data_IF_548880558365
#
_entry.id   IF_548880558365
#
_cell.length_a   1.000
_cell.length_b   1.000
_cell.length_c   1.000
_cell.angle_alpha   90.00
_cell.angle_beta   90.00
_cell.angle_gamma   90.00
#
_symmetry.space_group_name_H-M   'P 1'
#
loop_
_entity.id
_entity.type
_entity.pdbx_description
1 polymer ?
#
# COMPACT_ATOMS: atom_id res chain seq x y z
N UNK A 1 57.88 15.40 82.95
CA UNK A 1 57.11 14.68 82.31
C UNK A 1 56.13 15.57 81.15
N UNK A 2 56.36 15.31 80.18
CA UNK A 2 56.78 14.03 78.99
C UNK A 2 57.02 14.59 77.29
N UNK A 3 58.04 13.97 77.04
CA UNK A 3 58.65 14.10 75.34
C UNK A 3 57.76 14.99 74.47
N UNK A 4 58.69 15.92 73.88
CA UNK A 4 58.07 15.50 72.28
C UNK A 4 58.31 14.76 71.13
N UNK A 5 57.49 14.78 70.18
CA UNK A 5 57.81 14.00 68.98
C UNK A 5 59.01 15.05 68.07
N UNK A 6 59.78 14.46 67.23
CA UNK A 6 60.15 15.10 66.09
C UNK A 6 59.45 15.25 64.84
N UNK A 7 59.46 16.92 64.52
CA UNK A 7 59.69 17.02 62.65
C UNK A 7 60.23 16.56 61.86
N UNK A 8 60.15 15.64 61.01
CA UNK A 8 60.67 15.02 60.00
C UNK A 8 60.48 15.66 58.62
N UNK A 9 61.51 16.46 58.07
CA UNK A 9 60.65 17.24 56.87
C UNK A 9 61.42 16.28 55.87
N UNK A 10 61.22 15.55 55.24
CA UNK A 10 61.12 14.81 53.55
C UNK A 10 60.88 15.96 52.56
N UNK A 11 62.27 16.13 52.27
CA UNK A 11 62.31 16.75 50.84
C UNK A 11 63.25 16.33 49.99
N UNK A 12 62.45 15.02 49.49
CA UNK A 12 63.07 15.07 47.99
C UNK A 12 61.92 13.68 47.35
N UNK A 13 61.48 14.35 46.08
CA UNK A 13 60.33 13.52 45.71
C UNK A 13 59.60 14.45 44.24
N UNK A 14 60.53 15.50 43.92
CA UNK A 14 59.52 15.98 42.47
C UNK A 14 59.67 15.97 41.23
N UNK A 15 60.76 15.01 41.12
CA UNK A 15 61.70 14.94 39.81
C UNK A 15 61.01 13.41 38.96
N UNK A 16 60.29 12.77 39.50
CA UNK A 16 59.90 11.34 38.80
C UNK A 16 58.32 11.12 38.36
N UNK A 17 57.65 12.40 38.86
CA UNK A 17 56.46 12.71 38.66
C UNK A 17 56.34 12.95 37.20
N UNK A 18 57.07 14.17 37.05
CA UNK A 18 57.59 14.59 35.53
C UNK A 18 57.67 13.83 34.12
N UNK A 19 58.55 12.45 34.63
CA UNK A 19 58.56 11.95 33.50
C UNK A 19 57.55 11.02 33.00
N UNK A 20 56.67 10.39 33.53
CA UNK A 20 55.43 10.10 33.43
C UNK A 20 54.21 10.79 32.71
N UNK A 21 54.26 12.09 32.72
CA UNK A 21 53.47 13.04 31.96
C UNK A 21 53.74 13.28 30.67
N UNK A 22 54.95 13.72 30.12
CA UNK A 22 55.26 13.26 29.08
C UNK A 22 55.31 12.07 27.89
N UNK A 23 55.38 11.15 28.64
CA UNK A 23 54.82 9.89 27.67
C UNK A 23 53.20 9.55 27.32
N UNK A 24 52.35 10.63 27.88
CA UNK A 24 50.51 10.30 27.43
C UNK A 24 50.77 11.63 26.49
N UNK A 25 51.59 12.53 25.87
CA UNK A 25 51.59 13.35 24.83
C UNK A 25 51.80 12.88 23.48
N UNK A 26 52.16 11.95 23.22
CA UNK A 26 52.83 11.10 22.23
C UNK A 26 51.39 10.63 21.22
N UNK A 27 50.02 11.58 21.37
CA UNK A 27 49.14 10.80 20.72
C UNK A 27 49.26 9.98 19.04
N UNK A 28 50.24 9.27 19.45
CA UNK A 28 50.28 8.43 17.95
C UNK A 28 48.91 8.57 17.03
N UNK A 29 49.17 9.38 15.78
CA UNK A 29 48.14 9.82 14.74
C UNK A 29 47.35 8.51 14.38
N UNK A 30 45.67 8.53 14.60
CA UNK A 30 45.71 7.15 14.23
C UNK A 30 45.59 6.32 12.85
N UNK A 31 45.94 5.57 12.60
CA UNK A 31 46.56 4.90 10.78
C UNK A 31 45.95 4.29 10.59
N UNK A 32 45.56 3.64 9.26
CA UNK A 32 44.82 2.78 9.01
C UNK A 32 44.77 0.86 9.59
N UNK A 33 46.26 0.98 10.31
CA UNK A 33 46.05 -0.34 11.06
C UNK A 33 45.35 -0.47 12.15
N UNK A 34 45.71 0.41 12.85
CA UNK A 34 44.74 1.03 14.21
C UNK A 34 42.94 0.71 13.69
N UNK A 35 42.53 1.38 12.69
CA UNK A 35 41.47 0.58 12.01
C UNK A 35 41.13 -0.91 12.00
N UNK A 36 42.03 -1.05 11.19
CA UNK A 36 41.62 -2.59 11.05
C UNK A 36 41.73 -3.32 12.44
N UNK A 37 42.55 -3.03 13.28
CA UNK A 37 42.78 -3.93 14.87
C UNK A 37 41.02 -3.16 15.61
N UNK A 38 40.97 -2.37 15.60
CA UNK A 38 39.57 -1.24 15.96
C UNK A 38 38.33 -2.72 15.88
N UNK A 39 38.44 -3.00 14.63
CA UNK A 39 37.14 -3.61 13.72
C UNK A 39 36.92 -4.84 14.31
N UNK A 40 37.82 -5.74 14.57
CA UNK A 40 37.90 -6.87 15.24
C UNK A 40 37.72 -7.09 17.23
N UNK A 41 37.66 -5.71 17.49
CA UNK A 41 37.66 -5.63 19.23
C UNK A 41 36.21 -5.44 19.50
N UNK A 42 36.02 -5.80 20.90
CA UNK A 42 35.16 -4.87 21.45
C UNK A 42 34.68 -3.75 21.61
N UNK A 43 33.78 -3.10 21.37
CA UNK A 43 33.63 -1.78 20.78
C UNK A 43 33.93 -0.86 20.35
N UNK A 44 35.23 -1.42 19.09
CA UNK A 44 35.33 -1.31 17.54
C UNK A 44 35.01 -0.19 17.27
N UNK A 45 33.59 -0.44 16.55
CA UNK A 45 33.08 0.49 15.89
C UNK A 45 32.52 1.76 16.17
N UNK A 46 32.74 2.30 17.51
CA UNK A 46 32.82 3.27 18.32
C UNK A 46 33.81 3.96 18.17
N UNK A 47 35.38 3.45 18.24
CA UNK A 47 36.43 3.97 18.27
C UNK A 47 36.60 4.38 16.97
N UNK A 48 36.38 3.79 15.64
CA UNK A 48 36.14 4.22 14.21
C UNK A 48 35.27 4.81 13.96
N UNK A 49 34.20 5.32 14.38
CA UNK A 49 33.20 6.37 14.32
C UNK A 49 33.81 7.69 14.99
N UNK A 50 34.33 7.24 15.96
CA UNK A 50 35.25 8.65 16.59
C UNK A 50 36.34 9.20 15.40
N UNK A 51 37.49 8.46 15.33
CA UNK A 51 38.34 8.52 14.32
C UNK A 51 38.04 9.45 12.66
N UNK A 52 36.68 8.72 12.35
CA UNK A 52 36.29 9.50 11.54
C UNK A 52 35.90 10.91 11.69
N UNK A 53 34.84 10.90 12.57
CA UNK A 53 34.51 12.22 13.32
C UNK A 53 35.49 13.04 13.53
N UNK A 54 36.79 12.95 13.98
CA UNK A 54 37.57 13.91 14.03
C UNK A 54 38.18 14.44 13.22
N UNK A 55 38.05 15.61 13.07
CA UNK A 55 38.34 16.59 12.09
C UNK A 55 40.24 16.80 11.91
N UNK A 56 40.98 16.22 12.89
CA UNK A 56 42.12 16.04 13.25
C UNK A 56 42.82 14.32 12.44
N UNK A 57 42.15 14.12 12.29
CA UNK A 57 42.34 12.91 12.04
C UNK A 57 42.61 13.02 10.49
N UNK A 58 43.58 12.16 10.14
CA UNK A 58 44.16 12.50 8.44
C UNK A 58 42.87 11.98 7.51
N UNK A 59 42.74 12.72 6.55
CA UNK A 59 41.64 13.02 5.09
C UNK A 59 41.47 11.25 4.66
N UNK A 60 42.69 10.91 4.64
CA UNK A 60 42.19 9.32 3.70
C UNK A 60 42.26 8.33 5.26
N UNK A 61 42.85 8.27 6.30
CA UNK A 61 41.98 8.16 7.35
C UNK A 61 40.55 8.02 7.91
N UNK A 62 40.14 8.65 7.33
CA UNK A 62 38.71 8.95 8.07
C UNK A 62 37.98 8.38 7.10
N UNK A 63 38.30 8.49 5.85
CA UNK A 63 37.72 7.93 4.44
C UNK A 63 37.92 6.20 4.91
N UNK A 64 39.31 5.62 5.12
CA UNK A 64 39.00 4.12 5.30
C UNK A 64 38.45 3.77 6.63
N UNK A 65 38.26 4.71 7.77
CA UNK A 65 37.36 4.69 8.53
C UNK A 65 35.91 4.45 8.55
N UNK A 66 35.50 5.15 7.06
CA UNK A 66 34.20 5.10 6.72
C UNK A 66 33.86 4.00 5.97
N UNK A 67 34.48 3.44 5.42
CA UNK A 67 34.62 2.12 4.16
C UNK A 67 34.72 1.21 5.15
N UNK A 68 35.31 0.69 6.27
CA UNK A 68 35.43 0.68 7.09
C UNK A 68 33.81 -0.35 7.95
N UNK A 69 33.48 0.96 8.39
CA UNK A 69 31.66 1.16 9.29
C UNK A 69 30.76 0.66 8.06
N UNK A 70 30.84 0.99 6.88
CA UNK A 70 30.00 0.42 6.00
C UNK A 70 30.23 -1.37 5.36
N UNK A 71 31.31 -1.47 5.65
CA UNK A 71 31.84 -3.46 6.09
C UNK A 71 31.07 -3.79 7.11
N UNK A 72 31.18 -2.82 7.88
CA UNK A 72 30.48 -3.73 9.59
C UNK A 72 29.63 -3.82 9.47
N UNK A 73 28.78 -3.40 8.31
CA UNK A 73 27.41 -3.10 8.94
C UNK A 73 26.81 -1.88 9.49
N UNK A 74 27.48 -0.19 9.98
CA UNK A 74 27.63 0.20 11.18
C UNK A 74 27.15 1.55 10.50
N UNK A 75 25.48 1.65 9.28
CA UNK A 75 25.19 2.34 8.91
C UNK A 75 24.71 3.82 9.85
N UNK A 76 23.94 3.81 10.78
CA UNK A 76 23.89 4.96 11.41
C UNK A 76 24.71 5.42 12.43
N UNK A 77 25.88 4.51 12.49
CA UNK A 77 27.12 5.34 13.20
C UNK A 77 27.70 5.91 12.55
N UNK A 78 28.34 5.89 10.92
CA UNK A 78 28.34 6.52 10.25
C UNK A 78 27.93 7.66 9.81
N UNK A 79 26.67 7.72 9.63
CA UNK A 79 25.55 8.94 9.65
C UNK A 79 25.99 9.35 10.09
N UNK A 80 26.05 9.18 11.92
CA UNK A 80 26.22 10.10 13.01
C UNK A 80 27.82 10.87 12.99
N UNK A 81 28.50 10.23 12.80
CA UNK A 81 29.93 10.32 12.77
C UNK A 81 30.45 11.58 11.29
N UNK A 82 29.75 10.58 10.31
CA UNK A 82 29.57 12.40 9.22
C UNK A 82 28.93 13.69 9.98
N UNK A 83 27.68 13.65 10.52
CA UNK A 83 27.16 14.55 11.12
C UNK A 83 27.69 15.37 11.94
N UNK A 84 28.80 14.78 12.39
CA UNK A 84 29.72 15.40 13.74
C UNK A 84 31.05 16.11 13.03
N UNK A 85 31.31 16.07 12.00
CA UNK A 85 32.13 16.65 11.23
C UNK A 85 32.15 18.31 10.73
N UNK A 86 32.59 18.94 10.42
CA UNK A 86 32.43 20.36 9.89
C UNK A 86 32.18 20.20 8.29
N UNK A 87 31.92 20.96 7.83
CA UNK A 87 30.60 21.12 6.57
C UNK A 87 31.73 20.52 5.37
N UNK A 88 32.96 21.58 5.43
CA UNK A 88 34.26 21.25 4.44
C UNK A 88 34.70 19.70 4.67
N UNK A 89 35.01 19.20 5.97
CA UNK A 89 35.59 18.27 5.93
C UNK A 89 34.84 16.63 5.51
N UNK A 90 33.24 16.71 6.01
CA UNK A 90 32.33 16.03 5.86
C UNK A 90 32.38 15.98 4.13
N UNK A 91 32.17 16.71 3.82
CA UNK A 91 31.89 17.21 1.66
C UNK A 91 33.50 16.45 1.57
N UNK A 92 34.42 16.91 2.14
CA UNK A 92 35.61 16.63 1.28
C UNK A 92 35.67 14.86 1.90
N UNK A 93 35.22 13.97 2.84
CA UNK A 93 35.47 12.80 3.21
C UNK A 93 34.24 12.23 2.37
N UNK A 94 32.89 12.57 2.05
CA UNK A 94 31.96 11.87 1.54
C UNK A 94 32.96 11.84 -0.06
N UNK A 95 33.16 12.91 -0.86
CA UNK A 95 33.81 13.28 -1.85
C UNK A 95 34.85 12.15 -2.20
N UNK A 96 35.84 11.66 -1.35
CA UNK A 96 36.71 11.15 -1.27
C UNK A 96 36.56 9.51 -0.87
N UNK A 97 35.34 9.28 -0.66
CA UNK A 97 35.38 7.76 -0.11
C UNK A 97 34.23 7.44 -0.97
N UNK A 98 33.18 8.11 -1.86
CA UNK A 98 32.36 7.77 -3.02
C UNK A 98 33.21 6.67 -3.52
N UNK A 99 33.83 6.96 -4.51
CA UNK A 99 34.79 6.23 -5.16
C UNK A 99 35.09 4.39 -4.59
N UNK A 100 35.49 5.01 -3.08
CA UNK A 100 35.77 3.50 -2.36
C UNK A 100 34.65 2.72 -2.14
N UNK A 101 33.69 3.68 -2.01
CA UNK A 101 31.92 2.62 -1.72
C UNK A 101 32.03 1.76 -3.41
N UNK A 102 31.63 2.43 -4.23
CA UNK A 102 31.62 2.10 -5.50
C UNK A 102 32.40 0.89 -6.02
N UNK A 103 33.93 0.28 -5.20
CA UNK A 103 34.52 -0.34 -5.47
C UNK A 103 33.75 -1.92 -4.27
N UNK A 104 33.32 -1.43 -3.53
CA UNK A 104 32.10 -2.27 -2.81
C UNK A 104 31.42 -2.90 -3.48
N UNK A 105 30.52 -2.75 -4.80
CA UNK A 105 29.59 -2.71 -5.32
C UNK A 105 30.38 -4.25 -6.21
N UNK A 106 31.83 -4.22 -6.35
CA UNK A 106 31.99 -5.49 -6.96
C UNK A 106 32.87 -6.59 -6.28
N UNK A 107 32.60 -6.61 -4.87
CA UNK A 107 32.53 -7.73 -4.02
C UNK A 107 31.26 -9.16 -4.16
N UNK A 108 31.85 -10.21 -4.10
CA UNK A 108 31.09 -11.24 -4.06
C UNK A 108 29.50 -10.88 -3.31
N UNK A 109 30.56 -10.19 -2.25
CA UNK A 109 29.22 -10.60 -0.85
C UNK A 109 28.15 -9.48 -0.82
N UNK A 110 27.02 -10.31 -1.25
CA UNK A 110 25.96 -9.23 -1.41
C UNK A 110 25.51 -8.02 -0.05
N UNK A 111 25.45 -8.49 1.14
CA UNK A 111 25.92 -8.15 2.60
C UNK A 111 26.38 -6.46 2.13
N UNK A 112 27.71 -7.01 1.81
CA UNK A 112 28.77 -5.31 2.07
C UNK A 112 27.92 -4.67 0.61
N UNK A 113 27.73 -5.44 -0.38
CA UNK A 113 27.04 -4.34 -1.23
C UNK A 113 26.23 -3.48 -0.87
N UNK A 114 25.42 -4.33 -0.47
CA UNK A 114 24.05 -3.48 0.09
C UNK A 114 24.53 -2.67 1.03
N UNK A 115 25.13 -2.77 2.20
CA UNK A 115 25.57 -1.88 2.66
C UNK A 115 25.82 -0.48 2.19
N UNK A 116 26.92 -0.75 1.42
CA UNK A 116 27.92 0.45 0.45
C UNK A 116 26.56 0.76 0.05
N UNK A 117 25.45 0.32 -0.96
CA UNK A 117 24.09 0.81 -1.25
C UNK A 117 23.19 1.79 -0.66
N UNK A 118 23.27 1.43 0.81
CA UNK A 118 22.40 2.03 1.86
C UNK A 118 23.26 3.37 2.02
N UNK A 119 24.60 3.38 2.28
CA UNK A 119 25.73 4.45 2.42
C UNK A 119 25.65 5.64 1.47
N UNK A 120 25.85 5.16 0.02
CA UNK A 120 25.73 6.04 -1.36
C UNK A 120 24.20 6.46 -1.01
N UNK A 121 22.84 6.36 -0.70
CA UNK A 121 21.86 6.49 -0.90
C UNK A 121 21.89 7.28 0.57
N UNK A 122 22.09 7.11 1.33
CA UNK A 122 22.45 8.07 2.43
C UNK A 122 23.03 9.41 2.24
N UNK A 123 24.04 9.18 1.35
CA UNK A 123 25.07 10.30 0.43
C UNK A 123 24.06 11.48 -0.03
N UNK A 124 22.94 10.43 -0.48
CA UNK A 124 21.94 11.84 -1.41
C UNK A 124 21.16 12.63 -0.57
N UNK A 125 21.18 12.21 1.04
CA UNK A 125 19.96 12.73 1.42
C UNK A 125 21.18 13.88 2.42
N UNK A 126 22.41 14.16 2.32
CA UNK A 126 23.63 15.06 2.51
C UNK A 126 23.23 16.31 2.05
N UNK A 127 22.59 16.56 0.73
CA UNK A 127 22.48 17.88 0.17
C UNK A 127 23.51 18.53 -0.60
N UNK A 128 24.31 17.77 -1.13
CA UNK A 128 25.58 17.92 -2.22
C UNK A 128 25.46 17.67 -3.57
N UNK A 129 25.27 18.53 -4.62
CA UNK A 129 24.38 18.06 -5.56
C UNK A 129 25.11 17.49 -6.39
N UNK A 130 26.69 17.70 -6.67
CA UNK A 130 27.94 16.72 -7.55
C UNK A 130 27.82 15.80 -7.12
N UNK A 131 27.75 15.13 -5.81
CA UNK A 131 28.08 14.18 -4.78
C UNK A 131 26.40 13.26 -5.29
N UNK A 132 25.46 14.24 -4.98
CA UNK A 132 24.14 13.29 -5.44
C UNK A 132 24.28 12.83 -6.74
N UNK A 133 24.01 13.03 -7.77
CA UNK A 133 24.13 12.49 -9.00
C UNK A 133 25.12 11.30 -9.32
N UNK A 134 26.19 11.61 -8.89
CA UNK A 134 27.36 10.90 -9.20
C UNK A 134 27.13 9.23 -8.04
N UNK A 135 26.36 9.86 -6.90
CA UNK A 135 25.59 8.58 -6.15
C UNK A 135 24.69 7.79 -6.94
N UNK A 136 23.87 8.79 -7.55
CA UNK A 136 22.57 7.88 -8.20
C UNK A 136 22.61 7.84 -9.26
N UNK A 137 23.84 7.87 -10.04
CA UNK A 137 24.04 6.83 -11.20
C UNK A 137 24.84 5.62 -10.35
N UNK A 138 25.99 5.81 -9.58
CA UNK A 138 26.35 4.07 -8.99
C UNK A 138 25.03 3.44 -8.42
N UNK A 139 23.97 3.83 -7.83
CA UNK A 139 22.74 3.31 -6.87
C UNK A 139 21.96 2.20 -8.38
N UNK A 140 21.63 3.75 -9.85
CA UNK A 140 21.11 2.82 -10.80
C UNK A 140 21.72 2.07 -11.00
N UNK A 141 23.18 2.19 -11.91
CA UNK A 141 24.44 0.79 -11.96
C UNK A 141 24.12 -0.62 -11.37
N UNK A 142 23.76 -0.39 -9.70
CA UNK A 142 23.71 -1.53 -8.82
C UNK A 142 22.27 -1.99 -9.34
N UNK A 143 21.39 -1.71 -9.31
CA UNK A 143 20.32 -2.17 -9.59
C UNK A 143 20.06 -2.86 -10.87
N UNK A 144 20.65 -2.39 -11.78
CA UNK A 144 20.45 -2.90 -13.25
C UNK A 144 20.95 -4.34 -13.67
N UNK A 145 21.11 -4.97 -12.82
CA UNK A 145 21.92 -6.28 -12.60
C UNK A 145 21.06 -7.25 -11.35
N UNK A 146 20.32 -8.39 -11.43
CA UNK A 146 20.25 -9.08 -10.68
C UNK A 146 19.54 -8.16 -9.97
N UNK A 147 18.14 -7.22 -10.17
CA UNK A 147 17.10 -6.97 -9.76
C UNK A 147 16.51 -6.93 -8.40
N UNK A 148 16.28 -8.85 -8.98
CA UNK A 148 15.21 -9.66 -7.66
C UNK A 148 16.06 -9.91 -6.91
N UNK A 149 16.96 -10.57 -6.84
CA UNK A 149 18.06 -10.42 -5.31
C UNK A 149 18.22 -9.18 -4.63
N UNK A 150 18.66 -8.37 -5.00
CA UNK A 150 19.01 -6.89 -4.76
C UNK A 150 17.75 -5.62 -4.20
N UNK A 151 16.18 -6.34 -4.77
CA UNK A 151 15.15 -5.21 -4.55
C UNK A 151 15.31 -5.19 -2.75
N UNK A 152 15.16 -5.92 -2.00
CA UNK A 152 14.82 -6.23 -0.39
C UNK A 152 16.20 -5.93 -0.05
N UNK A 153 17.36 -6.05 -0.73
CA UNK A 153 18.97 -6.11 -0.07
C UNK A 153 18.91 -4.75 0.70
N UNK A 154 19.34 -4.81 2.09
CA UNK A 154 19.94 -3.74 2.78
C UNK A 154 19.03 -3.26 3.90
N UNK A 155 19.14 -1.72 4.00
CA UNK A 155 17.82 -1.03 5.21
C UNK A 155 16.72 -0.15 4.08
N UNK A 156 17.23 -0.22 2.27
CA UNK A 156 16.40 0.79 1.94
C UNK A 156 16.45 -0.55 0.70
N UNK A 157 15.11 -0.84 0.83
CA UNK A 157 14.46 -1.29 -0.66
C UNK A 157 14.67 -0.68 -1.58
N UNK A 158 14.73 -1.49 -3.07
CA UNK A 158 14.53 -1.02 -4.55
C UNK A 158 13.42 0.22 -4.23
N UNK A 159 12.47 -0.40 -4.22
CA UNK A 159 11.09 0.62 -3.96
C UNK A 159 11.67 1.59 -3.06
N UNK A 160 11.79 1.89 -2.38
CA UNK A 160 12.74 3.46 -1.74
C UNK A 160 13.57 4.03 -2.60
N UNK A 161 14.42 3.49 -2.66
CA UNK A 161 15.85 3.76 -3.81
C UNK A 161 15.59 4.91 -4.98
N UNK A 162 14.77 3.70 -5.51
CA UNK A 162 14.50 3.98 -6.88
C UNK A 162 13.30 5.23 -7.11
N UNK A 163 12.24 5.51 -6.10
CA UNK A 163 11.28 5.84 -6.16
C UNK A 163 11.51 7.04 -5.55
N UNK A 164 13.06 7.37 -4.82
CA UNK A 164 13.16 8.59 -4.11
C UNK A 164 14.26 9.16 -5.14
N UNK A 165 14.69 8.58 -6.28
CA UNK A 165 15.61 9.07 -7.58
C UNK A 165 14.32 9.89 -8.29
N UNK A 166 13.80 9.01 -8.79
CA UNK A 166 12.69 9.38 -9.40
C UNK A 166 12.47 9.59 -10.87
N UNK A 167 12.29 10.46 -11.86
CA UNK A 167 11.75 10.08 -13.40
C UNK A 167 13.72 9.41 -14.03
N UNK A 168 14.93 10.58 -13.02
CA UNK A 168 16.12 9.80 -13.38
C UNK A 168 16.26 7.73 -13.82
N UNK A 169 15.47 7.48 -12.77
CA UNK A 169 15.70 5.77 -12.88
C UNK A 169 14.59 5.37 -14.10
N UNK A 170 14.27 5.98 -15.09
CA UNK A 170 13.03 5.64 -15.50
C UNK A 170 13.76 4.24 -16.98
N UNK A 171 14.82 4.74 -17.34
CA UNK A 171 15.45 4.08 -18.90
C UNK A 171 16.02 2.79 -17.90
N UNK A 172 16.50 2.83 -16.48
CA UNK A 172 16.32 1.43 -16.14
C UNK A 172 15.53 0.93 -15.77
N UNK A 173 14.66 1.18 -15.49
CA UNK A 173 12.89 0.71 -14.77
C UNK A 173 12.28 0.08 -16.07
N UNK A 174 12.57 0.96 -17.20
CA UNK A 174 12.18 0.23 -18.67
C UNK A 174 13.67 -1.15 -18.73
N UNK A 175 14.34 -0.91 -18.63
CA UNK A 175 15.52 -2.34 -19.48
C UNK A 175 15.18 -3.25 -18.20
N UNK A 176 14.88 -3.12 -16.87
CA UNK A 176 14.32 -4.31 -15.86
C UNK A 176 13.43 -5.04 -16.29
N UNK A 177 12.03 -4.20 -16.92
CA UNK A 177 10.59 -4.78 -17.69
C UNK A 177 11.66 -5.49 -19.23
N UNK A 178 11.81 -5.46 -19.74
CA UNK A 178 12.58 -5.79 -20.90
C UNK A 178 13.18 -7.21 -20.56
N UNK A 179 13.81 -7.54 -19.20
CA UNK A 179 15.19 -8.40 -19.15
C UNK A 179 14.51 -9.05 -17.95
N UNK A 180 13.96 -8.85 -17.06
CA UNK A 180 14.08 -9.68 -15.81
C UNK A 180 11.90 -9.56 -15.27
N UNK A 181 11.61 -10.56 -16.36
CA UNK A 181 9.59 -11.16 -16.33
C UNK A 181 9.13 -11.13 -14.85
N UNK A 182 9.87 -11.78 -13.57
CA UNK A 182 9.42 -12.14 -12.36
C UNK A 182 9.82 -10.74 -11.73
N UNK A 183 10.57 -9.62 -12.55
CA UNK A 183 10.72 -8.43 -11.54
C UNK A 183 9.14 -7.24 -11.86
N UNK A 184 8.22 -7.77 -12.84
CA UNK A 184 7.59 -7.05 -13.74
C UNK A 184 6.30 -6.44 -12.37
N UNK A 185 6.28 -6.94 -11.61
CA UNK A 185 5.05 -6.13 -10.75
C UNK A 185 5.34 -5.41 -9.46
N UNK A 186 7.20 -5.52 -9.02
CA UNK A 186 7.62 -4.85 -8.37
C UNK A 186 8.12 -3.71 -8.90
N UNK A 187 8.77 -3.72 -10.23
CA UNK A 187 9.05 -2.39 -11.23
C UNK A 187 7.64 -1.45 -11.70
N UNK A 188 6.37 -2.43 -12.24
CA UNK A 188 5.93 -1.60 -12.54
C UNK A 188 5.24 -0.49 -11.11
N UNK A 189 4.89 -1.22 -9.92
CA UNK A 189 4.84 -0.39 -9.01
C UNK A 189 5.39 0.94 -8.26
N UNK A 190 7.12 0.79 -8.53
CA UNK A 190 7.94 2.03 -8.86
C UNK A 190 7.85 2.67 -10.02
N UNK A 191 7.39 2.38 -10.99
CA UNK A 191 7.25 3.81 -12.23
C UNK A 191 5.62 4.08 -11.85
N UNK A 192 4.64 3.21 -11.34
CA UNK A 192 3.45 3.81 -11.15
C UNK A 192 3.43 5.04 -9.55
N UNK A 193 4.69 5.02 -8.36
CA UNK A 193 4.73 5.63 -7.71
C UNK A 193 5.77 7.55 -8.25
N UNK A 194 6.48 6.95 -9.35
CA UNK A 194 7.23 7.71 -9.64
C UNK A 194 6.73 8.96 -10.73
N UNK A 195 5.52 7.74 -11.61
CA UNK A 195 4.20 8.93 -12.04
C UNK A 195 4.95 9.92 -13.29
N UNK A 196 6.08 9.40 -13.88
CA UNK A 196 6.87 10.49 -14.37
C UNK A 196 6.34 9.77 -15.86
N UNK A 197 5.60 10.89 -17.02
CA UNK A 197 5.13 10.70 -18.22
C UNK A 197 5.65 9.75 -19.25
N UNK A 198 7.02 10.13 -19.41
CA UNK A 198 7.83 9.82 -20.24
C UNK A 198 8.44 8.10 -19.98
N UNK A 199 8.49 7.79 -18.72
CA UNK A 199 8.87 6.90 -18.32
C UNK A 199 7.82 5.29 -18.53
N UNK A 200 6.60 6.20 -18.15
CA UNK A 200 5.34 5.63 -18.16
C UNK A 200 4.60 5.40 -19.43
N UNK A 201 5.07 6.05 -20.47
CA UNK A 201 5.03 5.85 -22.02
C UNK A 201 5.87 4.88 -22.66
N UNK A 202 7.26 4.74 -22.13
CA UNK A 202 7.67 3.79 -22.89
C UNK A 202 7.92 2.61 -22.29
N UNK A 203 7.32 2.54 -20.72
CA UNK A 203 6.94 1.22 -20.48
C UNK A 203 5.57 0.45 -21.22
N UNK A 204 4.60 1.29 -21.18
CA UNK A 204 3.43 1.40 -21.86
C UNK A 204 3.52 0.54 -23.51
N UNK A 205 4.66 1.13 -24.19
CA UNK A 205 4.85 0.62 -25.49
C UNK A 205 5.34 -1.08 -25.31
N UNK A 206 6.35 -1.24 -24.36
CA UNK A 206 6.59 -2.60 -24.27
C UNK A 206 4.90 -3.54 -23.67
N UNK A 207 4.59 -2.90 -22.63
CA UNK A 207 3.36 -3.66 -22.17
C UNK A 207 2.37 -3.80 -23.45
N UNK A 208 2.07 -3.20 -24.23
CA UNK A 208 1.16 -2.95 -25.47
C UNK A 208 2.05 -4.22 -26.71
N UNK A 209 2.80 -4.18 -26.88
CA UNK A 209 3.80 -5.06 -27.94
C UNK A 209 3.45 -6.46 -27.00
N UNK A 210 3.78 -6.86 -25.79
CA UNK A 210 4.00 -7.82 -25.31
C UNK A 210 2.01 -8.79 -24.82
N UNK A 211 1.38 -7.13 -25.21
CA UNK A 211 -0.53 -7.84 -24.83
C UNK A 211 -0.85 -8.26 -26.43
N UNK A 212 0.11 -8.02 -27.03
CA UNK A 212 -0.08 -7.96 -28.93
C UNK A 212 0.19 -9.43 -29.11
N UNK A 213 1.34 -9.67 -28.73
CA UNK A 213 2.45 -11.00 -28.55
C UNK A 213 1.60 -11.96 -28.68
N UNK A 214 1.20 -11.81 -26.77
CA UNK A 214 0.51 -12.85 -26.22
C UNK A 214 -1.52 -12.98 -26.14
N UNK A 215 -1.87 -12.14 -27.16
CA UNK A 215 -3.19 -12.46 -27.86
C UNK A 215 -3.85 -13.88 -28.01
N UNK A 216 -4.46 -14.85 -27.76
CA UNK A 216 -5.65 -13.85 -26.68
C UNK A 216 -5.13 -14.24 -25.24
N UNK A 217 -4.48 -15.02 -25.10
CA UNK A 217 -3.89 -15.75 -23.99
C UNK A 217 -2.72 -14.82 -22.79
N UNK A 218 -2.90 -13.88 -22.07
CA UNK A 218 -2.40 -12.99 -21.67
C UNK A 218 -1.70 -13.55 -19.99
N UNK A 219 0.02 -13.57 -20.16
CA UNK A 219 0.14 -14.03 -18.64
C UNK A 219 -0.46 -13.11 -17.43
N UNK A 220 -0.66 -13.32 -16.33
CA UNK A 220 -1.08 -12.83 -14.90
C UNK A 220 -0.25 -11.50 -14.67
N UNK A 221 0.96 -11.86 -15.39
CA UNK A 221 1.82 -11.01 -14.31
C UNK A 221 1.99 -9.72 -15.48
N UNK A 222 1.73 -10.14 -16.53
CA UNK A 222 1.73 -9.29 -17.76
C UNK A 222 0.47 -8.23 -17.54
N UNK A 223 -0.83 -8.74 -17.23
CA UNK A 223 -2.13 -7.63 -17.04
C UNK A 223 -1.80 -7.43 -15.38
N UNK A 224 -0.92 -7.98 -14.25
CA UNK A 224 -0.66 -6.97 -13.51
C UNK A 224 0.38 -5.49 -13.35
N UNK A 225 1.00 -5.88 -14.26
CA UNK A 225 2.05 -4.92 -14.74
C UNK A 225 1.08 -3.56 -15.56
N UNK A 226 0.33 -4.19 -16.33
CA UNK A 226 -0.55 -3.49 -17.06
C UNK A 226 -1.09 -2.75 -15.98
N UNK A 227 -1.54 -3.09 -14.80
CA UNK A 227 -2.44 -2.14 -14.10
C UNK A 227 -1.49 -0.94 -13.03
N UNK A 228 -0.61 -1.55 -13.10
CA UNK A 228 0.89 -0.37 -12.31
C UNK A 228 1.10 0.90 -13.14
N UNK A 229 0.99 0.59 -14.58
CA UNK A 229 1.35 1.70 -15.48
C UNK A 229 0.39 3.21 -15.80
N UNK A 230 -0.84 2.35 -15.54
CA UNK A 230 -1.63 3.59 -15.97
C UNK A 230 -1.82 4.38 -17.25
N UNK A 231 -1.63 3.56 -18.39
CA UNK A 231 -1.40 4.51 -19.36
C UNK A 231 -3.10 4.38 -20.27
N UNK A 232 -3.30 5.53 -20.28
CA UNK A 232 -4.77 5.80 -21.57
C UNK A 232 -4.50 4.50 -22.96
N UNK A 233 -3.11 4.33 -23.10
CA UNK A 233 -3.36 3.60 -24.73
C UNK A 233 -3.57 1.94 -24.58
N UNK A 234 -2.61 1.75 -23.24
CA UNK A 234 -3.55 0.15 -22.55
C UNK A 234 -4.51 -0.37 -22.26
N UNK A 235 -5.53 0.60 -21.29
CA UNK A 235 -6.82 0.91 -21.06
C UNK A 235 -7.22 0.87 -22.65
N UNK A 236 -7.16 1.72 -23.96
CA UNK A 236 -7.97 1.59 -24.78
C UNK A 236 -7.65 0.18 -25.26
N UNK A 237 -6.69 -0.28 -25.66
CA UNK A 237 -6.15 -1.23 -25.64
C UNK A 237 -7.25 -2.78 -25.41
N UNK A 238 -7.23 -2.51 -24.03
CA UNK A 238 -7.78 -4.04 -23.26
C UNK A 238 -9.75 -3.73 -23.51
N UNK A 239 -10.00 -2.33 -23.39
CA UNK A 239 -11.36 -1.86 -23.58
C UNK A 239 -12.18 -2.60 -25.00
N UNK A 240 -10.63 -2.40 -25.57
CA UNK A 240 -10.95 -3.22 -27.63
C UNK A 240 -11.15 -4.44 -27.24
N UNK A 241 -10.15 -5.11 -26.60
CA UNK A 241 -10.14 -6.33 -26.26
C UNK A 241 -10.87 -7.09 -25.49
N UNK A 242 -11.55 -6.46 -24.62
CA UNK A 242 -12.81 -7.07 -23.62
C UNK A 242 -14.03 -6.88 -24.85
N UNK A 243 -14.60 -5.81 -25.69
CA UNK A 243 -15.68 -5.67 -26.64
C UNK A 243 -15.73 -6.80 -27.56
N UNK A 244 -14.81 -7.35 -27.88
CA UNK A 244 -14.59 -8.38 -28.99
C UNK A 244 -14.94 -9.94 -28.70
N UNK A 245 -16.25 -9.75 -28.94
CA UNK A 245 -16.70 -11.20 -28.59
C UNK A 245 -15.84 -12.35 -29.43
N UNK A 246 -15.15 -12.41 -30.22
CA UNK A 246 -14.43 -13.78 -30.53
C UNK A 246 -13.27 -13.82 -30.00
N UNK A 247 -12.95 -12.88 -28.80
CA UNK A 247 -11.77 -13.58 -27.67
C UNK A 247 -12.49 -14.65 -26.71
N UNK A 248 -11.96 -15.53 -26.19
CA UNK A 248 -12.47 -16.66 -25.01
C UNK A 248 -13.25 -15.58 -23.79
N UNK A 249 -13.90 -16.26 -23.32
CA UNK A 249 -14.74 -15.72 -21.69
C UNK A 249 -13.80 -15.20 -21.14
N UNK A 250 -12.89 -16.63 -20.68
CA UNK A 250 -11.51 -15.95 -19.56
C UNK A 250 -10.54 -15.20 -20.01
N UNK A 251 -9.95 -14.99 -20.95
CA UNK A 251 -9.48 -14.20 -21.65
C UNK A 251 -9.87 -12.09 -21.23
N UNK A 252 -11.00 -12.51 -22.13
CA UNK A 252 -11.77 -11.14 -21.70
C UNK A 252 -12.00 -11.15 -20.27
N UNK A 253 -12.41 -11.94 -19.73
CA UNK A 253 -12.61 -11.23 -17.79
C UNK A 253 -11.22 -10.90 -17.35
N UNK A 254 -10.18 -11.87 -17.57
CA UNK A 254 -9.15 -11.26 -17.33
C UNK A 254 -8.55 -10.17 -17.69
N UNK A 255 -9.23 -9.67 -18.86
CA UNK A 255 -8.50 -8.10 -19.55
C UNK A 255 -9.47 -6.95 -18.74
N UNK A 256 -10.48 -7.64 -18.47
CA UNK A 256 -11.54 -6.60 -17.75
C UNK A 256 -11.40 -6.38 -16.13
N UNK A 257 -11.16 -7.23 -15.45
CA UNK A 257 -10.81 -7.16 -14.11
C UNK A 257 -9.53 -6.57 -14.49
N UNK A 258 -8.10 -6.44 -14.95
CA UNK A 258 -7.41 -5.67 -14.98
C UNK A 258 -8.00 -4.24 -15.06
N UNK A 259 -9.23 -3.96 -15.97
CA UNK A 259 -9.53 -2.75 -16.20
C UNK A 259 -10.45 -2.03 -15.06
N UNK A 260 -10.58 -2.89 -14.02
CA UNK A 260 -11.54 -2.77 -12.80
C UNK A 260 -10.48 -2.20 -11.52
N UNK A 261 -8.89 -2.34 -11.62
CA UNK A 261 -8.09 -2.06 -10.95
C UNK A 261 -7.76 -0.58 -11.38
N UNK A 262 -7.40 -0.46 -12.68
CA UNK A 262 -6.82 0.53 -13.24
C UNK A 262 -8.04 1.53 -13.57
N UNK A 263 -9.00 2.01 -13.33
CA UNK A 263 -10.77 2.48 -13.41
C UNK A 263 -10.33 3.62 -14.18
N UNK A 264 -10.66 4.05 -15.53
CA UNK A 264 -10.71 5.17 -16.46
C UNK A 264 -12.21 5.83 -16.70
N UNK A 265 -12.71 6.33 -16.97
CA UNK A 265 -14.43 7.12 -17.04
C UNK A 265 -13.96 6.72 -18.99
N UNK A 266 -13.40 6.21 -19.62
CA UNK A 266 -13.14 5.56 -21.04
C UNK A 266 -13.49 4.42 -21.08
N UNK A 267 -13.72 3.62 -19.97
CA UNK A 267 -13.62 2.03 -19.80
C UNK A 267 -15.84 2.25 -19.85
N UNK A 268 -15.97 3.17 -18.98
CA UNK A 268 -17.26 3.12 -18.59
C UNK A 268 -18.35 2.43 -20.48
N UNK A 269 -17.84 2.92 -21.08
CA UNK A 269 -18.95 3.01 -22.25
C UNK A 269 -19.35 1.25 -22.95
N UNK A 270 -17.85 0.65 -22.78
CA UNK A 270 -17.78 -0.94 -23.19
C UNK A 270 -18.04 -1.53 -21.74
N UNK A 271 -18.30 -0.87 -20.24
CA UNK A 271 -18.03 -1.36 -19.49
C UNK A 271 -20.46 -1.78 -19.12
N UNK A 272 -20.69 -0.69 -19.75
CA UNK A 272 -22.28 -0.61 -19.65
C UNK A 272 -22.65 -1.57 -20.90
N UNK A 273 -22.19 -1.49 -22.19
CA UNK A 273 -22.77 -2.06 -23.30
C UNK A 273 -22.45 -3.91 -22.84
N UNK A 274 -21.09 -4.40 -21.66
CA UNK A 274 -21.36 -5.77 -21.13
C UNK A 274 -22.14 -5.69 -20.04
N UNK A 275 -22.01 -4.94 -19.08
CA UNK A 275 -23.37 -4.82 -17.95
C UNK A 275 -24.59 -5.40 -18.42
N UNK A 276 -25.48 -4.43 -19.70
CA UNK A 276 -26.51 -4.28 -19.91
C UNK A 276 -26.87 -5.60 -21.31
N UNK A 277 -25.79 -6.20 -21.79
CA UNK A 277 -26.24 -7.12 -22.47
C UNK A 277 -26.60 -8.58 -21.67
N UNK A 278 -27.59 -9.07 -21.50
CA UNK A 278 -28.19 -10.27 -20.97
C UNK A 278 -27.20 -11.62 -21.27
N UNK A 279 -26.53 -11.96 -22.47
CA UNK A 279 -26.00 -13.12 -22.81
C UNK A 279 -24.48 -12.82 -22.89
N UNK A 280 -24.00 -12.24 -21.66
CA UNK A 280 -22.53 -12.01 -21.08
C UNK A 280 -23.08 -12.89 -20.23
N UNK A 281 -21.59 -13.25 -19.77
CA UNK A 281 -21.29 -13.99 -18.58
C UNK A 281 -21.77 -13.33 -17.06
N UNK A 282 -22.39 -13.88 -16.00
CA UNK A 282 -22.59 -13.32 -14.71
C UNK A 282 -21.39 -12.72 -14.23
N UNK A 283 -20.10 -13.42 -14.07
CA UNK A 283 -18.58 -13.04 -14.48
C UNK A 283 -18.13 -11.69 -14.90
N UNK A 284 -18.70 -11.38 -16.03
CA UNK A 284 -18.20 -10.32 -16.72
C UNK A 284 -18.95 -9.22 -16.55
N UNK A 285 -20.28 -9.40 -16.26
CA UNK A 285 -21.37 -8.21 -16.13
C UNK A 285 -21.26 -7.88 -14.63
N UNK A 286 -20.42 -8.55 -13.56
CA UNK A 286 -20.02 -8.63 -12.37
C UNK A 286 -19.23 -7.42 -12.62
N UNK A 287 -18.11 -7.88 -12.87
CA UNK A 287 -16.70 -6.95 -13.72
C UNK A 287 -16.92 -5.71 -14.22
N UNK A 288 -18.15 -5.61 -14.74
CA UNK A 288 -18.78 -4.49 -15.98
C UNK A 288 -19.12 -3.58 -14.70
N UNK A 289 -19.98 -4.30 -13.54
CA UNK A 289 -20.73 -3.05 -12.85
C UNK A 289 -20.04 -2.75 -11.64
N UNK A 290 -18.40 -3.51 -11.42
CA UNK A 290 -17.57 -2.78 -10.82
C UNK A 290 -16.94 -1.62 -11.27
N UNK A 291 -16.76 -1.66 -12.61
CA UNK A 291 -16.00 -0.07 -13.01
C UNK A 291 -17.55 0.98 -13.06
N UNK A 292 -19.04 0.64 -13.31
CA UNK A 292 -19.61 1.55 -13.44
C UNK A 292 -20.01 1.82 -11.56
N UNK A 293 -19.42 1.09 -11.08
CA UNK A 293 -19.19 1.80 -9.80
C UNK A 293 -18.54 2.54 -9.34
N UNK A 294 -17.00 1.61 -9.46
CA UNK A 294 -16.20 2.87 -9.43
C UNK A 294 -15.73 4.33 -10.04
N UNK A 295 -16.15 4.27 -11.39
CA UNK A 295 -16.25 5.47 -12.15
C UNK A 295 -17.64 6.49 -11.89
N UNK A 296 -18.92 5.85 -11.45
CA UNK A 296 -20.18 6.42 -11.91
C UNK A 296 -20.27 7.59 -11.32
N UNK A 297 -21.10 8.01 -12.43
CA UNK A 297 -21.85 9.24 -12.23
C UNK A 297 -23.43 9.43 -12.38
N UNK A 298 -24.42 9.99 -11.02
CA UNK A 298 -25.44 9.92 -11.36
C UNK A 298 -26.28 9.75 -12.76
N UNK A 299 -26.04 10.34 -13.53
CA UNK A 299 -26.80 10.51 -15.35
C UNK A 299 -26.19 8.93 -15.30
N UNK A 300 -25.40 7.79 -14.97
CA UNK A 300 -25.66 6.63 -15.55
C UNK A 300 -26.29 5.65 -15.31
N UNK A 301 -26.83 5.90 -13.63
CA UNK A 301 -28.20 5.39 -13.18
C UNK A 301 -29.37 4.50 -14.26
N UNK A 302 -29.32 5.38 -14.87
CA UNK A 302 -30.48 5.01 -15.99
C UNK A 302 -30.05 3.69 -16.81
N UNK A 303 -28.70 3.69 -16.60
CA UNK A 303 -28.51 2.09 -17.33
C UNK A 303 -28.18 1.19 -16.22
N UNK A 304 -28.90 1.42 -15.04
CA UNK A 304 -28.52 0.52 -13.94
C UNK A 304 -29.38 -0.12 -13.54
N UNK A 305 -30.58 1.15 -12.97
CA UNK A 305 -32.53 0.38 -13.15
C UNK A 305 -32.58 -0.70 -13.43
N UNK A 306 -32.87 -0.71 -14.74
CA UNK A 306 -33.53 -1.82 -15.50
C UNK A 306 -33.00 -3.70 -14.86
N UNK A 307 -32.13 -3.54 -14.05
CA UNK A 307 -31.43 -4.50 -14.03
C UNK A 307 -31.36 -4.90 -12.22
N UNK A 308 -31.86 -3.89 -11.41
CA UNK A 308 -32.66 -3.81 -10.81
C UNK A 308 -33.63 -5.42 -10.57
N UNK A 309 -34.23 -5.74 -11.40
CA UNK A 309 -35.10 -6.84 -11.67
C UNK A 309 -34.15 -8.34 -12.43
N UNK A 310 -33.33 -8.17 -12.42
CA UNK A 310 -32.88 -9.12 -12.99
C UNK A 310 -31.47 -10.28 -11.58
N UNK A 311 -32.31 -11.00 -11.17
CA UNK A 311 -32.24 -11.89 -10.71
C UNK A 311 -30.73 -12.36 -10.03
N UNK A 312 -29.62 -12.54 -11.46
CA UNK A 312 -28.29 -12.37 -11.50
C UNK A 312 -27.48 -11.75 -11.19
N UNK A 313 -28.08 -10.68 -10.98
CA UNK A 313 -26.79 -9.15 -10.72
C UNK A 313 -27.90 -8.01 -10.52
N UNK A 314 -29.15 -8.43 -9.76
CA UNK A 314 -30.14 -7.29 -8.98
C UNK A 314 -29.46 -6.61 -7.89
N UNK A 315 -28.45 -7.24 -6.60
CA UNK A 315 -27.70 -7.09 -5.85
C UNK A 315 -26.49 -5.88 -5.95
N UNK A 316 -25.98 -6.26 -7.21
CA UNK A 316 -24.77 -5.74 -7.45
C UNK A 316 -24.86 -4.24 -8.25
N UNK A 317 -26.53 -4.15 -8.66
CA UNK A 317 -27.17 -3.49 -9.29
C UNK A 317 -27.36 -2.06 -8.38
N UNK A 318 -28.19 -2.59 -7.27
CA UNK A 318 -28.74 -2.18 -6.01
C UNK A 318 -27.31 -1.36 -5.30
N UNK A 319 -26.42 -1.89 -5.05
CA UNK A 319 -25.11 -1.33 -4.08
C UNK A 319 -24.36 -0.72 -5.39
N UNK A 320 -24.79 -0.63 -6.74
CA UNK A 320 -24.01 0.28 -7.50
C UNK A 320 -25.08 1.59 -7.41
N UNK A 321 -26.33 1.78 -7.30
CA UNK A 321 -27.21 2.61 -7.37
C UNK A 321 -27.33 3.46 -5.89
N UNK A 322 -26.76 2.74 -4.64
CA UNK A 322 -26.40 3.31 -3.62
C UNK A 322 -25.72 3.76 -3.20
N UNK A 323 -24.36 3.85 -3.84
CA UNK A 323 -22.97 3.74 -4.17
C UNK A 323 -22.81 4.89 -4.61
N UNK A 324 -23.59 5.10 -6.00
CA UNK A 324 -23.28 6.90 -6.54
C UNK A 324 -24.32 7.85 -6.52
N UNK A 325 -25.25 7.29 -5.74
CA UNK A 325 -26.50 7.98 -5.52
C UNK A 325 -26.87 8.49 -4.24
N UNK A 326 -26.14 7.63 -3.42
CA UNK A 326 -26.35 7.64 -1.91
C UNK A 326 -28.11 7.52 -1.15
N UNK A 327 -28.70 8.18 -0.42
CA UNK A 327 -29.87 8.38 0.68
C UNK A 327 -30.75 8.54 -0.99
N UNK A 328 -30.80 10.20 -2.06
CA UNK A 328 -30.95 10.03 -2.46
C UNK A 328 -32.17 9.60 -3.71
N UNK A 329 -31.31 8.33 -4.15
CA UNK A 329 -31.91 7.18 -4.99
C UNK A 329 -31.98 6.27 -4.19
N UNK A 330 -32.14 6.12 -3.02
CA UNK A 330 -32.68 4.75 -2.33
C UNK A 330 -34.48 4.32 -2.30
N UNK A 331 -34.82 5.64 -2.81
CA UNK A 331 -36.21 5.72 -2.70
C UNK A 331 -36.53 4.41 -3.67
N UNK A 332 -36.10 5.04 -5.45
CA UNK A 332 -36.14 4.63 -6.18
C UNK A 332 -35.80 3.39 -6.83
N UNK A 333 -34.31 3.17 -5.94
CA UNK A 333 -34.07 2.18 -6.61
C UNK A 333 -34.95 0.40 -5.35
N UNK A 334 -35.31 0.92 -4.15
CA UNK A 334 -36.28 -0.10 -3.22
C UNK A 334 -37.51 -0.44 -4.10
N UNK A 335 -37.71 0.88 -4.81
CA UNK A 335 -39.25 0.95 -6.11
C UNK A 335 -39.02 -0.19 -6.84
N UNK A 336 -37.75 0.62 -7.53
CA UNK A 336 -37.52 -0.89 -8.78
C UNK A 336 -37.57 -2.44 -8.72
N UNK A 337 -37.04 -2.30 -6.85
CA UNK A 337 -36.89 -4.05 -6.72
C UNK A 337 -37.93 -4.78 -7.04
N UNK A 338 -38.23 -6.20 -7.64
CA UNK A 338 -39.36 -6.98 -7.90
C UNK A 338 -39.56 -7.48 -6.60
N UNK A 339 -40.90 -6.70 -6.59
CA UNK A 339 -41.88 -7.03 -4.94
C UNK A 339 -42.36 -8.51 -5.02
N UNK A 340 -42.19 -9.07 -6.00
CA UNK A 340 -42.92 -10.30 -6.16
C UNK A 340 -41.84 -11.59 -6.31
N UNK A 341 -40.47 -10.92 -5.98
CA UNK A 341 -38.97 -11.78 -6.04
C UNK A 341 -39.04 -12.57 -4.49
N UNK A 342 -38.98 -13.98 -4.05
CA UNK A 342 -38.71 -14.55 -2.93
C UNK A 342 -37.02 -14.06 -2.93
N UNK A 343 -37.46 -13.26 -1.68
CA UNK A 343 -35.33 -12.69 -1.14
C UNK A 343 -35.08 -14.15 -0.01
N UNK A 344 -33.92 -14.61 -0.16
CA UNK A 344 -33.21 -15.49 0.37
C UNK A 344 -32.55 -14.42 1.75
N UNK A 345 -31.70 -15.51 2.50
CA UNK A 345 -31.40 -14.53 3.31
C UNK A 345 -30.40 -14.12 3.36
N UNK A 346 -29.13 -14.53 1.71
CA UNK A 346 -28.24 -14.17 1.64
C UNK A 346 -28.31 -12.60 1.22
N UNK A 347 -29.58 -12.19 0.45
CA UNK A 347 -30.07 -10.93 -0.22
C UNK A 347 -30.16 -9.77 0.97
N UNK A 348 -30.37 -10.51 1.93
CA UNK A 348 -31.00 -9.45 3.32
C UNK A 348 -29.27 -9.28 3.60
N UNK A 349 -28.33 -10.20 3.89
CA UNK A 349 -27.06 -10.03 4.35
C UNK A 349 -26.32 -9.23 3.32
N UNK A 350 -26.58 -9.35 1.76
CA UNK A 350 -25.90 -8.20 0.76
C UNK A 350 -26.37 -7.16 1.16
N UNK A 351 -28.15 -6.83 1.09
CA UNK A 351 -28.79 -5.62 1.23
C UNK A 351 -27.90 -4.55 2.59
N UNK A 352 -28.05 -5.39 3.34
CA UNK A 352 -27.61 -4.53 4.59
C UNK A 352 -25.74 -4.19 4.71
N UNK A 353 -25.19 -5.22 4.05
CA UNK A 353 -23.85 -4.46 3.50
C UNK A 353 -23.92 -3.61 2.62
N UNK A 354 -24.53 -3.11 1.67
CA UNK A 354 -25.12 -2.18 1.07
C UNK A 354 -25.37 -0.91 2.17
N UNK A 355 -25.98 -1.28 2.67
CA UNK A 355 -27.06 -0.21 3.79
C UNK A 355 -25.76 0.41 4.60
N UNK A 356 -25.04 -0.37 4.80
CA UNK A 356 -24.26 -0.51 6.11
C UNK A 356 -22.83 0.88 5.07
N UNK A 357 -22.80 0.59 4.19
CA UNK A 357 -21.48 0.83 3.22
C UNK A 357 -21.50 2.30 1.98
N UNK A 358 -23.02 2.40 1.91
CA UNK A 358 -23.11 3.30 0.90
C UNK A 358 -24.34 4.86 1.38
N UNK A 359 -24.82 4.01 2.63
CA UNK A 359 -26.01 5.24 3.03
C UNK A 359 -25.37 5.76 4.42
N UNK A 360 -25.76 7.21 4.57
CA UNK A 360 -25.84 7.65 5.75
C UNK A 360 -26.92 7.70 6.33
N UNK A 361 -26.96 8.64 7.89
CA UNK A 361 -28.58 9.01 8.83
C UNK A 361 -29.50 9.06 7.95
N UNK A 362 -29.15 10.26 7.24
CA UNK A 362 -30.03 10.96 5.98
C UNK A 362 -30.98 9.60 5.18
N UNK A 363 -30.81 8.46 5.29
CA UNK A 363 -31.66 7.76 4.62
C UNK A 363 -32.86 6.76 5.73
N UNK A 364 -32.89 7.02 6.86
CA UNK A 364 -33.68 6.49 7.83
C UNK A 364 -35.29 7.15 7.53
N UNK A 365 -35.73 8.50 6.85
CA UNK A 365 -37.07 8.74 6.90
C UNK A 365 -37.78 8.31 5.59
N UNK A 366 -36.46 7.91 4.67
CA UNK A 366 -36.97 6.85 3.55
C UNK A 366 -37.13 5.73 3.82
N UNK A 367 -36.25 4.96 5.03
CA UNK A 367 -36.83 3.30 5.26
C UNK A 367 -38.32 3.46 5.87
N UNK A 368 -38.52 4.55 7.08
CA UNK A 368 -40.28 4.70 7.07
C UNK A 368 -41.00 4.54 6.35
N UNK A 369 -40.98 5.29 5.23
CA UNK A 369 -41.83 5.61 4.43
C UNK A 369 -42.01 3.95 3.91
N UNK A 370 -41.26 3.18 3.44
CA UNK A 370 -41.47 1.77 3.19
C UNK A 370 -41.90 0.92 4.28
N UNK A 371 -41.70 1.30 5.42
CA UNK A 371 -42.48 0.39 6.54
C UNK A 371 -43.86 0.44 5.75
N UNK A 372 -44.60 1.10 5.43
CA UNK A 372 -45.77 1.68 5.15
C UNK A 372 -46.52 0.11 3.63
N UNK A 373 -45.02 0.18 3.29
CA UNK A 373 -45.43 -0.67 1.81
C UNK A 373 -46.61 -2.13 2.28
N UNK A 374 -47.28 -1.81 1.49
CA UNK A 374 -47.74 -3.42 0.91
C UNK A 374 -46.96 -4.94 1.06
N UNK A 375 -45.86 -4.48 0.42
CA UNK A 375 -44.94 -5.38 -0.01
C UNK A 375 -43.99 -5.75 1.35
N UNK A 376 -44.31 -7.27 1.16
CA UNK A 376 -43.41 -8.21 2.68
C UNK A 376 -41.82 -7.42 2.64
N UNK A 377 -41.38 -7.41 1.11
CA UNK A 377 -39.75 -7.83 1.33
C UNK A 377 -39.34 -6.10 1.43
N UNK A 378 -40.11 -5.10 0.71
CA UNK A 378 -39.75 -3.96 1.11
C UNK A 378 -39.91 -3.10 2.54
N UNK A 379 -41.16 -3.90 2.88
CA UNK A 379 -40.67 -3.80 4.56
C UNK A 379 -39.77 -4.51 5.84
N UNK A 380 -39.28 -5.64 4.99
CA UNK A 380 -37.55 -6.13 5.93
C UNK A 380 -37.14 -5.12 5.27
N UNK A 381 -36.64 -4.60 3.75
CA UNK A 381 -35.39 -3.89 3.99
C UNK A 381 -35.17 -2.38 4.27
N UNK A 382 -36.71 -2.23 4.36
CA UNK A 382 -36.65 -1.16 5.72
C UNK A 382 -36.64 -1.43 7.02
N UNK A 383 -36.55 -2.49 7.64
CA UNK A 383 -36.43 -2.70 9.05
C UNK A 383 -34.79 -2.70 9.25
N UNK A 384 -34.28 -3.44 8.24
CA UNK A 384 -33.19 -3.80 8.18
C UNK A 384 -32.29 -2.27 8.25
N UNK A 385 -32.65 -1.47 6.78
CA UNK A 385 -32.20 0.56 7.44
C UNK A 385 -32.00 1.17 8.31
N UNK A 386 -33.37 0.32 9.19
CA UNK A 386 -33.39 1.09 9.77
C UNK A 386 -32.67 0.94 11.41
N UNK A 387 -32.21 -0.83 11.34
CA UNK A 387 -31.58 -1.44 12.17
C UNK A 387 -30.16 -0.24 12.33
N UNK A 388 -30.06 -0.33 11.07
CA UNK A 388 -28.38 0.54 10.44
C UNK A 388 -28.50 1.82 10.79
N UNK A 389 -29.19 2.44 10.18
CA UNK A 389 -29.32 4.08 10.72
C UNK A 389 -30.37 4.57 11.25
N UNK A 390 -31.54 4.06 11.96
CA UNK A 390 -32.29 5.08 13.03
C UNK A 390 -31.41 5.14 14.38
N UNK A 391 -31.99 6.32 15.06
CA UNK A 391 -31.35 6.25 16.38
C UNK A 391 -32.91 5.96 17.06
N UNK A 392 -32.53 5.65 18.47
CA UNK A 392 -33.21 5.09 19.56
C UNK A 392 -34.97 5.95 19.37
N UNK A 393 -35.43 7.54 19.14
CA UNK A 393 -36.51 8.25 19.25
C UNK A 393 -36.80 7.50 17.76
N UNK A 394 -36.39 7.29 16.77
CA UNK A 394 -37.36 6.87 16.04
C UNK A 394 -37.69 5.68 15.78
N UNK A 395 -36.93 4.38 16.55
CA UNK A 395 -37.03 3.17 16.15
C UNK A 395 -38.36 3.31 17.24
N UNK A 396 -38.80 3.81 18.39
CA UNK A 396 -39.81 3.96 19.35
C UNK A 396 -41.16 4.35 18.61
N UNK A 397 -40.67 5.50 17.85
CA UNK A 397 -42.04 6.30 17.02
C UNK A 397 -42.39 5.32 15.44
N UNK A 398 -41.60 5.05 15.27
CA UNK A 398 -41.83 4.27 13.84
C UNK A 398 -41.78 2.87 13.66
N UNK A 399 -41.22 1.77 14.76
CA UNK A 399 -40.43 0.67 14.64
C UNK A 399 -41.36 -0.15 15.38
N UNK A 400 -41.37 0.38 16.60
CA UNK A 400 -42.75 -0.41 17.85
C UNK A 400 -43.23 -0.76 17.04
N UNK A 401 -44.45 0.41 16.82
CA UNK A 401 -45.97 0.20 16.32
C UNK A 401 -46.27 -1.31 15.89
N UNK A 402 -45.27 -1.53 14.91
CA UNK A 402 -45.41 -2.66 13.93
C UNK A 402 -44.85 -4.23 14.58
N UNK A 403 -45.21 -4.18 15.83
CA UNK A 403 -44.78 -5.46 16.79
C UNK A 403 -45.98 -6.07 16.42
N UNK A 404 -47.03 -5.59 16.41
CA UNK A 404 -48.43 -6.23 16.44
C UNK A 404 -49.39 -6.86 15.48
N UNK A 405 -48.38 -5.58 14.15
CA UNK A 405 -49.03 -6.61 12.35
C UNK A 405 -48.39 -7.64 12.14
N UNK A 406 -48.88 -8.98 12.79
CA UNK A 406 -48.74 -10.27 12.23
C UNK A 406 -48.95 -10.41 11.00
N UNK A 407 -48.47 -10.12 9.96
CA UNK A 407 -47.95 -10.98 8.60
C UNK A 407 -46.75 -12.04 8.82
N UNK A 408 -47.19 -13.15 8.21
CA UNK A 408 -46.07 -14.50 8.50
C UNK A 408 -45.35 -14.52 7.41
N UNK A 409 -44.08 -14.19 7.38
CA UNK A 409 -43.09 -13.94 6.08
C UNK A 409 -42.90 -16.05 6.75
N UNK A 410 -43.07 -16.82 5.84
CA UNK A 410 -43.10 -18.36 5.58
C UNK A 410 -41.13 -18.06 4.90
N UNK A 411 -40.55 -18.76 5.71
CA UNK A 411 -39.11 -19.37 5.77
C UNK A 411 -38.06 -18.04 5.32
N UNK A 412 -37.50 -17.62 6.41
CA UNK A 412 -36.68 -16.35 6.68
C UNK A 412 -34.78 -17.33 6.94
N UNK A 413 -34.78 -17.87 8.10
CA UNK A 413 -33.94 -18.64 8.40
C UNK A 413 -34.37 -20.00 8.80
N UNK A 414 -33.16 -20.76 7.92
CA UNK A 414 -33.54 -22.03 7.58
C UNK A 414 -34.01 -23.10 8.96
N UNK A 415 -34.32 -22.53 9.70
CA UNK A 415 -33.88 -22.93 11.18
C UNK A 415 -35.92 -22.56 11.64
N UNK A 416 -36.10 -21.59 12.06
CA UNK A 416 -37.75 -20.61 12.33
C UNK A 416 -37.87 -19.78 11.67
N UNK A 417 -39.67 -19.40 11.21
CA UNK A 417 -39.99 -18.65 10.91
C UNK A 417 -40.49 -17.63 11.60
N UNK A 418 -40.03 -16.20 10.77
CA UNK A 418 -39.80 -14.77 11.63
C UNK A 418 -41.04 -14.04 11.22
N UNK A 419 -42.04 -14.01 11.91
CA UNK A 419 -42.99 -12.66 11.64
C UNK A 419 -42.38 -11.17 11.45
N UNK A 420 -42.80 -10.38 10.17
CA UNK A 420 -42.72 -8.91 10.67
C UNK A 420 -42.34 -8.73 12.05
N UNK A 421 -43.56 -8.91 12.84
CA UNK A 421 -43.47 -8.20 14.31
C UNK A 421 -42.14 -8.73 14.92
N UNK A 422 -41.38 -9.81 14.70
CA UNK A 422 -41.29 -10.58 15.28
C UNK A 422 -39.48 -10.04 14.79
N UNK A 423 -39.04 -9.82 13.73
CA UNK A 423 -38.28 -8.59 13.15
C UNK A 423 -38.20 -7.44 13.39
N UNK A 424 -39.17 -6.65 13.29
CA UNK A 424 -39.29 -5.53 14.07
C UNK A 424 -39.14 -5.43 15.36
N UNK A 425 -39.29 -6.44 15.96
CA UNK A 425 -38.65 -6.66 17.63
C UNK A 425 -37.74 -6.54 17.64
N UNK A 426 -36.93 -7.50 16.89
CA UNK A 426 -35.15 -7.65 17.09
C UNK A 426 -34.98 -6.77 16.19
N UNK A 427 -34.74 -5.90 15.37
CA UNK A 427 -34.61 -4.75 14.97
C UNK A 427 -34.56 -3.29 16.13
N UNK A 428 -35.42 -3.40 16.60
CA UNK A 428 -35.82 -2.26 17.88
C UNK A 428 -34.93 -2.75 19.12
N UNK A 429 -34.88 -3.98 19.48
CA UNK A 429 -33.82 -4.40 20.63
C UNK A 429 -33.05 -3.70 20.39
N UNK A 430 -32.31 -4.15 19.16
CA UNK A 430 -30.46 -3.73 18.53
C UNK A 430 -30.10 -2.17 18.70
N UNK A 431 -31.66 -1.54 18.32
CA UNK A 431 -31.04 -0.20 18.00
C UNK A 431 -30.95 0.28 19.22
N UNK A 432 -31.83 0.21 20.49
CA UNK A 432 -31.85 0.42 21.89
C UNK A 432 -30.76 -0.09 22.70
N UNK A 433 -30.18 -1.44 22.35
CA UNK A 433 -29.06 -1.77 22.79
C UNK A 433 -27.69 -1.52 22.18
N UNK A 434 -27.63 -0.73 21.03
CA UNK A 434 -26.24 0.23 20.75
C UNK A 434 -25.97 1.36 21.59
N UNK A 435 -24.85 1.34 21.99
CA UNK A 435 -23.66 2.13 22.56
C UNK A 435 -23.93 3.59 21.82
N UNK A 436 -24.34 4.52 22.47
CA UNK A 436 -24.45 5.51 22.06
C UNK A 436 -23.33 6.39 21.12
N UNK A 437 -23.38 6.30 19.95
CA UNK A 437 -22.52 6.95 19.33
C UNK A 437 -21.68 5.76 18.39
N UNK A 438 -21.85 4.73 18.68
CA UNK A 438 -21.24 3.69 17.42
C UNK A 438 -22.52 3.30 16.69
N UNK A 439 -21.33 3.68 15.55
CA UNK A 439 -21.58 2.65 13.98
C UNK A 439 -21.45 1.69 14.19
N UNK A 440 -22.18 0.36 14.44
CA UNK A 440 -21.44 -0.87 13.83
C UNK A 440 -20.71 -1.13 12.44
N UNK A 441 -19.32 -0.62 12.39
CA UNK A 441 -18.46 -1.29 11.35
C UNK A 441 -18.73 -3.28 12.20
N UNK A 442 -19.18 -4.17 10.67
CA UNK A 442 -19.52 -5.30 10.91
C UNK A 442 -18.16 -5.80 11.93
N UNK A 443 -18.69 -6.73 12.23
CA UNK A 443 -17.23 -7.60 12.94
C UNK A 443 -16.41 -8.55 12.29
N UNK A 444 -16.80 -8.24 10.97
CA UNK A 444 -16.06 -9.31 10.16
C UNK A 444 -14.95 -8.55 8.69
N UNK A 445 -14.58 -7.42 8.88
CA UNK A 445 -13.33 -7.08 7.61
C UNK A 445 -12.27 -7.52 7.89
N UNK A 446 -12.28 -8.15 9.40
CA UNK A 446 -10.71 -8.76 9.63
C UNK A 446 -10.48 -9.95 9.36
N UNK A 447 -11.81 -10.84 8.27
CA UNK A 447 -11.55 -12.03 7.76
C UNK A 447 -12.03 -12.20 6.88
N UNK A 448 -13.15 -11.57 6.57
CA UNK A 448 -13.17 -11.29 5.10
C UNK A 448 -12.11 -10.98 3.55
N UNK A 449 -11.01 -9.84 4.40
CA UNK A 449 -9.93 -8.95 3.84
C UNK A 449 -8.86 -10.40 3.97
N UNK A 450 -9.05 -11.65 4.64
CA UNK A 450 -8.15 -12.58 4.57
C UNK A 450 -8.43 -13.68 3.36
N UNK A 451 -9.28 -14.17 3.13
CA UNK A 451 -9.64 -14.76 1.83
C UNK A 451 -9.70 -14.14 1.08
N UNK A 452 -9.79 -12.58 0.38
CA UNK A 452 -9.46 -11.85 -1.28
C UNK A 452 -7.70 -11.47 -0.91
N UNK A 453 -6.79 -11.52 0.38
CA UNK A 453 -5.91 -11.34 0.50
C UNK A 453 -4.88 -11.96 0.88
N UNK A 454 -4.71 -13.43 0.70
CA UNK A 454 -3.68 -14.79 0.91
C UNK A 454 -3.14 -14.49 -0.69
N UNK A 455 -2.21 -13.80 -0.46
CA UNK A 455 -0.86 -13.88 -1.19
C UNK A 455 -0.76 -15.58 -0.59
N UNK A 456 -0.22 -16.38 -1.76
CA UNK A 456 0.60 -17.45 -1.62
C UNK A 456 1.89 -17.32 -0.71
N UNK A 457 1.79 -17.58 0.60
CA UNK A 457 3.68 -17.83 1.35
C UNK A 457 3.95 -17.91 0.10
N UNK A 458 5.13 -17.87 -0.68
CA UNK A 458 6.82 -18.26 -0.99
C UNK A 458 7.14 -18.65 0.24
#
# INVERSE_FOLDING_TARGET
MQKMPLVVHYHGGNVVATLLAVLWLAACATTPDDIDKWADSVGGEERIAKAMADAKTEASVRVYALVKLIKLGELDRMIGALKELPEAERLATIKEGGPEIGKLFKVPDLKVQAAAKDALYAFTKLGHQTLEEQSRQALLAWYSYNFMDKYAAGNFSAFHVLSDIGPAAGDVLVALLEKEPPAWAKVGKIIEKINDPGTTRKASDLILKWLVEQSPGFAPELLQLATGVRDDRVTDFLDAFVAEKKNTMASREAAFNTLSFNVSKRSLPVALAIFTDRKESIDLRGIAIEIIRKVGEPANLQYVYPFLKDEAVKWAAFGTVLKIGGAAELEKALGELNPTVVFWRDDYDIAQRHFMKFLSKDAAPTFVKFLKSPHIPLVTMALLGLQVHADAALADAEVKPLFDNARQIKNYLDEKPYTIGELARAVHKAILERPAGAVQKPDGDADAAKDEAQEPAE
#
